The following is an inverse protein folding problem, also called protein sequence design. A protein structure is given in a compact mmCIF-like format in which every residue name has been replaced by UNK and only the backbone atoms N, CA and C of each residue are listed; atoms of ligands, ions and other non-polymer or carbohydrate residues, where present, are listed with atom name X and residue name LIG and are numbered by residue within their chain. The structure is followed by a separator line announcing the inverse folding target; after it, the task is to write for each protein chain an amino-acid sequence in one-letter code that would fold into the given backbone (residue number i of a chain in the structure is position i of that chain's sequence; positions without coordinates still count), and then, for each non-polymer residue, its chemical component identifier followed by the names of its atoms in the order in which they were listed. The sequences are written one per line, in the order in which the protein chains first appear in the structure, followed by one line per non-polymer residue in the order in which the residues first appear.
data_IF_767973790470
#
_entry.id   IF_767973790470
#
_cell.length_a   1.000
_cell.length_b   1.000
_cell.length_c   1.000
_cell.angle_alpha   90.00
_cell.angle_beta   90.00
_cell.angle_gamma   90.00
#
_symmetry.space_group_name_H-M   'P 1'
#
loop_
_entity.id
_entity.type
_entity.pdbx_description
1 polymer ?
#
# COMPACT_ATOMS: atom_id res chain seq x y z
N UNK A 1 -13.86 3.88 -19.69
CA UNK A 1 -12.76 2.97 -19.62
C UNK A 1 -11.19 3.58 -19.57
N UNK A 2 -10.65 3.74 -18.51
CA UNK A 2 -9.37 3.79 -18.60
C UNK A 2 -8.31 3.09 -19.30
N UNK A 3 -7.68 3.27 -19.86
CA UNK A 3 -6.23 2.52 -20.80
C UNK A 3 -4.94 2.58 -19.11
N UNK A 4 -4.89 1.59 -19.12
CA UNK A 4 -3.23 1.34 -18.41
C UNK A 4 -2.00 1.85 -18.87
N UNK A 5 -1.03 2.30 -18.26
CA UNK A 5 0.23 2.40 -19.11
C UNK A 5 0.69 1.09 -18.56
N UNK A 6 2.28 1.08 -19.05
CA UNK A 6 3.19 -0.14 -19.04
C UNK A 6 3.31 -0.38 -17.36
N UNK A 7 4.04 0.83 -17.16
CA UNK A 7 3.98 0.59 -15.58
C UNK A 7 2.68 0.06 -14.54
N UNK A 8 1.43 0.82 -14.96
CA UNK A 8 0.62 0.64 -13.93
C UNK A 8 0.13 -0.75 -14.34
N UNK A 9 0.05 -1.46 -15.49
CA UNK A 9 -0.07 -2.82 -15.80
C UNK A 9 1.03 -3.97 -14.87
N UNK A 10 2.19 -3.47 -15.24
CA UNK A 10 3.65 -3.80 -14.00
C UNK A 10 3.06 -4.33 -12.20
N UNK A 11 2.74 -2.87 -12.33
CA UNK A 11 2.31 -2.51 -10.57
C UNK A 11 0.86 -3.59 -10.58
N UNK A 12 0.29 -3.79 -11.32
CA UNK A 12 -1.17 -4.29 -11.06
C UNK A 12 -0.64 -5.78 -10.73
N UNK A 13 0.11 -6.41 -12.16
CA UNK A 13 0.33 -7.64 -11.69
C UNK A 13 1.07 -8.23 -10.53
N UNK A 14 2.33 -7.73 -10.54
CA UNK A 14 3.02 -7.73 -9.46
C UNK A 14 1.82 -7.75 -7.90
N UNK A 15 1.31 -6.96 -8.05
CA UNK A 15 0.11 -6.31 -6.93
C UNK A 15 -0.85 -8.34 -6.51
N UNK A 16 -1.47 -8.03 -7.63
CA UNK A 16 -1.66 -9.39 -7.56
C UNK A 16 -1.50 -10.96 -7.46
N UNK A 17 0.18 -11.06 -8.04
CA UNK A 17 1.32 -12.42 -7.79
C UNK A 17 1.20 -12.40 -6.61
N UNK A 18 1.64 -11.18 -6.10
CA UNK A 18 1.85 -11.21 -4.20
C UNK A 18 0.75 -11.90 -3.49
N UNK A 19 -0.44 -11.19 -3.58
CA UNK A 19 -2.03 -11.08 -2.98
C UNK A 19 -2.29 -12.68 -2.94
N UNK A 20 -2.32 -13.07 -4.23
CA UNK A 20 -2.75 -14.79 -4.59
C UNK A 20 -1.38 -15.93 -3.70
N UNK A 21 -0.24 -15.19 -3.78
CA UNK A 21 0.71 -16.03 -3.12
C UNK A 21 0.53 -15.49 -1.63
N UNK A 22 1.31 -14.63 -1.09
CA UNK A 22 1.40 -14.22 0.55
C UNK A 22 0.43 -13.98 1.16
N UNK A 23 -1.01 -13.16 0.63
CA UNK A 23 -1.95 -13.15 1.34
C UNK A 23 -3.23 -13.78 0.78
N UNK A 24 -3.54 -14.64 0.36
CA UNK A 24 -4.75 -15.20 -0.35
C UNK A 24 -5.75 -15.28 1.26
N UNK A 25 -6.79 -15.53 1.15
CA UNK A 25 -8.08 -15.38 2.00
C UNK A 25 -7.80 -15.96 3.57
N UNK A 26 -7.09 -17.17 3.10
CA UNK A 26 -6.63 -18.18 4.48
C UNK A 26 -5.70 -17.41 5.28
N UNK A 27 -5.16 -16.34 5.13
CA UNK A 27 -4.28 -15.51 5.55
C UNK A 27 -4.59 -14.86 6.93
N UNK A 28 -5.79 -14.45 6.38
CA UNK A 28 -6.67 -13.16 7.09
C UNK A 28 -7.41 -13.88 8.17
N UNK A 29 -7.68 -15.29 7.94
CA UNK A 29 -8.54 -16.42 8.66
C UNK A 29 -7.73 -16.95 9.88
N UNK A 30 -6.21 -16.98 9.22
CA UNK A 30 -5.43 -17.34 10.33
C UNK A 30 -5.01 -15.75 12.07
N UNK A 31 -4.93 -15.12 10.81
CA UNK A 31 -4.90 -13.68 11.91
C UNK A 31 -5.91 -13.92 12.96
N UNK A 32 -7.45 -14.03 12.12
CA UNK A 32 -8.45 -13.96 13.18
C UNK A 32 -8.49 -15.04 13.93
N UNK A 33 -8.38 -16.05 13.59
CA UNK A 33 -8.01 -17.26 14.84
C UNK A 33 -7.16 -17.13 15.66
N UNK A 34 -6.24 -16.51 15.07
CA UNK A 34 -4.81 -16.58 16.44
C UNK A 34 -4.84 -15.18 17.59
N UNK A 35 -5.98 -14.67 17.27
CA UNK A 35 -6.95 -12.98 17.37
C UNK A 35 -5.37 -12.40 17.58
N UNK A 36 -4.90 -12.27 16.71
CA UNK A 36 -3.05 -11.06 16.78
C UNK A 36 -3.90 -9.91 17.39
N UNK A 37 -2.77 -9.89 17.88
CA UNK A 37 -3.06 -8.16 18.52
C UNK A 37 -2.68 -6.85 17.82
N UNK A 38 -2.32 -7.23 16.06
CA UNK A 38 -1.74 -6.04 15.80
C UNK A 38 -3.30 -6.31 14.77
N UNK A 39 -3.95 -7.40 14.05
CA UNK A 39 -4.83 -7.61 13.41
C UNK A 39 -3.71 -7.43 12.03
N UNK A 40 -2.56 -7.33 11.50
CA UNK A 40 -2.05 -7.68 10.35
C UNK A 40 -0.47 -9.14 10.40
N UNK A 41 0.18 -8.67 9.49
CA UNK A 41 1.45 -9.94 9.46
C UNK A 41 2.42 -8.62 9.50
N UNK A 42 3.27 -8.21 10.27
CA UNK A 42 4.60 -7.52 10.16
C UNK A 42 5.13 -7.64 9.07
N UNK A 43 5.30 -9.11 8.83
CA UNK A 43 6.28 -9.58 8.15
C UNK A 43 5.61 -8.96 6.67
N UNK A 44 4.58 -9.60 6.33
CA UNK A 44 3.62 -9.16 5.06
C UNK A 44 3.88 -7.59 5.07
N UNK A 45 3.05 -6.31 5.97
CA UNK A 45 3.87 -5.19 5.44
C UNK A 45 4.97 -4.78 5.44
N UNK A 46 6.14 -5.46 6.08
CA UNK A 46 7.50 -5.30 5.05
C UNK A 46 7.77 -5.50 3.94
N UNK A 47 7.31 -6.74 3.92
CA UNK A 47 7.12 -6.92 1.89
C UNK A 47 6.22 -5.82 1.35
N UNK A 48 5.30 -5.50 1.69
CA UNK A 48 4.47 -4.20 0.93
C UNK A 48 5.40 -2.89 0.98
N UNK A 49 6.40 -2.94 2.34
CA UNK A 49 6.37 -1.58 1.95
C UNK A 49 8.49 -1.69 0.91
N UNK A 50 8.64 -2.57 1.36
CA UNK A 50 9.82 -3.07 0.45
C UNK A 50 9.41 -3.01 -1.35
N UNK A 51 8.13 -3.05 -1.31
CA UNK A 51 8.10 -3.46 -2.61
C UNK A 51 7.42 -1.80 -3.09
N UNK A 52 7.60 -0.82 -2.59
CA UNK A 52 7.04 0.44 -2.46
C UNK A 52 5.55 0.72 -2.45
N UNK A 53 4.63 -0.06 -2.54
CA UNK A 53 3.75 0.24 -2.41
C UNK A 53 2.74 1.43 -1.18
N UNK A 54 3.69 1.69 0.00
CA UNK A 54 3.55 2.76 1.11
C UNK A 54 4.17 3.90 0.42
N UNK A 55 4.68 4.02 -0.82
CA UNK A 55 5.11 5.54 -1.16
C UNK A 55 4.64 5.73 -2.66
N UNK A 56 3.41 5.15 -3.24
CA UNK A 56 3.00 5.36 -4.46
C UNK A 56 2.63 6.55 -4.79
N UNK A 57 2.00 7.36 -3.95
CA UNK A 57 1.90 9.04 -3.90
C UNK A 57 2.28 9.52 -4.11
N UNK A 58 3.36 9.77 -2.65
CA UNK A 58 4.59 10.26 -1.95
C UNK A 58 5.32 10.57 -3.00
N UNK A 59 5.42 12.17 -2.88
CA UNK A 59 6.39 12.39 -4.22
C UNK A 59 7.92 12.33 -4.12
N UNK A 60 8.33 12.32 -5.27
CA UNK A 60 9.74 11.74 -5.54
C UNK A 60 10.54 12.76 -4.69
N UNK A 61 10.52 13.53 -4.08
CA UNK A 61 11.26 14.51 -2.99
C UNK A 61 11.27 14.00 -1.49
N UNK A 62 10.27 13.51 -1.50
CA UNK A 62 10.02 12.50 0.07
C UNK A 62 10.34 10.86 -0.14
N UNK A 63 11.03 10.39 -1.26
CA UNK A 63 11.42 9.50 -1.34
C UNK A 63 10.36 8.13 -2.15
N UNK A 64 9.60 8.89 -2.17
CA UNK A 64 8.10 8.03 -2.72
C UNK A 64 8.13 8.31 -4.70
N UNK A 65 7.41 7.15 -4.83
CA UNK A 65 7.39 6.65 -6.35
C UNK A 65 6.23 7.86 -7.40
N UNK A 66 5.22 8.87 -6.70
CA UNK A 66 4.80 10.17 -7.38
C UNK A 66 4.09 9.24 -8.28
N UNK A 67 3.19 8.24 -8.57
CA UNK A 67 2.35 7.86 -9.33
C UNK A 67 1.30 7.86 -9.64
N UNK A 68 1.08 8.27 -8.50
CA UNK A 68 -0.68 8.98 -8.28
C UNK A 68 -1.86 7.81 -8.07
N UNK A 69 -3.10 8.53 -6.97
CA UNK A 69 -4.03 8.11 -6.66
C UNK A 69 -4.44 6.73 -7.59
N UNK A 70 -4.90 6.56 -8.82
CA UNK A 70 -5.20 5.79 -9.90
C UNK A 70 -3.96 4.29 -9.50
N UNK A 71 -2.75 4.41 -9.42
CA UNK A 71 -1.38 3.56 -9.70
C UNK A 71 -1.79 3.20 -7.84
N UNK A 72 -2.33 3.76 -6.98
CA UNK A 72 -2.72 2.93 -5.74
C UNK A 72 -3.56 2.33 -5.86
N UNK A 73 -5.20 2.89 -6.52
CA UNK A 73 -5.84 2.28 -6.25
C UNK A 73 -5.92 1.00 -7.57
N UNK A 74 -5.14 0.68 -7.68
CA UNK A 74 -5.04 -0.58 -8.69
C UNK A 74 -4.00 -1.79 -7.57
N UNK A 75 -3.12 -1.58 -6.78
CA UNK A 75 -2.58 -2.21 -5.41
C UNK A 75 -3.78 -2.36 -4.71
N UNK A 76 -4.80 -1.28 -4.21
CA UNK A 76 -6.15 -1.29 -3.32
C UNK A 76 -6.92 -2.61 -3.81
N UNK A 77 -7.33 -2.63 -4.74
CA UNK A 77 -8.17 -2.85 -5.81
C UNK A 77 -7.67 -4.44 -5.61
N UNK A 78 -6.60 -5.10 -5.59
CA UNK A 78 -5.82 -6.16 -5.65
C UNK A 78 -5.41 -6.76 -4.32
N UNK A 79 -5.52 -5.94 -3.34
CA UNK A 79 -5.49 -6.81 -1.78
C UNK A 79 -6.72 -6.78 -1.43
N UNK A 80 -7.42 -6.29 -2.02
CA UNK A 80 -9.08 -6.07 -1.78
C UNK A 80 -9.87 -7.34 -2.27
N UNK A 81 -9.21 -8.06 -2.98
CA UNK A 81 -10.05 -9.08 -3.71
C UNK A 81 -9.35 -10.41 -2.84
N UNK A 82 -8.22 -10.37 -2.16
CA UNK A 82 -7.90 -11.16 -1.13
C UNK A 82 -8.01 -10.71 0.33
N UNK A 83 -8.55 -9.47 0.89
CA UNK A 83 -8.91 -9.27 2.02
C UNK A 83 -7.89 -9.07 2.98
N UNK A 84 -6.77 -8.44 2.06
CA UNK A 84 -5.54 -8.38 3.07
C UNK A 84 -5.66 -7.25 3.66
N UNK A 85 -5.40 -8.08 4.60
CA UNK A 85 -5.00 -6.87 6.17
C UNK A 85 -3.60 -6.44 6.34
N UNK A 86 -4.07 -5.07 6.21
CA UNK A 86 -2.93 -4.41 6.23
C UNK A 86 -3.14 -3.22 6.65
N UNK A 87 -2.02 -2.54 7.21
CA UNK A 87 -2.48 -0.63 7.46
C UNK A 87 -2.20 0.19 6.03
N UNK A 88 -2.54 -0.76 5.29
CA UNK A 88 -1.86 0.00 3.61
C UNK A 88 -2.99 1.27 3.17
N UNK A 89 -4.29 1.55 3.88
CA UNK A 89 -5.27 1.98 3.12
C UNK A 89 -5.16 3.69 3.98
N UNK A 90 -4.70 2.98 5.71
CA UNK A 90 -4.28 4.19 6.59
C UNK A 90 -3.18 4.80 6.24
N UNK A 91 -2.30 4.10 6.23
CA UNK A 91 -0.91 4.87 6.12
C UNK A 91 -0.84 5.14 4.29
N UNK A 92 -0.55 4.72 3.47
CA UNK A 92 -0.67 4.73 2.18
C UNK A 92 -1.45 5.96 1.38
N UNK A 93 -2.73 6.12 1.87
CA UNK A 93 -3.60 6.79 1.37
C UNK A 93 -3.98 7.79 2.18
N UNK A 94 -4.72 7.29 3.35
CA UNK A 94 -5.27 8.58 4.50
C UNK A 94 -3.68 9.70 4.95
N UNK A 95 -3.01 9.03 5.30
CA UNK A 95 -2.14 9.43 6.41
C UNK A 95 -1.19 10.63 5.18
N UNK A 96 -1.00 9.71 4.22
CA UNK A 96 -0.10 10.31 3.16
C UNK A 96 -0.84 11.20 2.50
N UNK A 97 -1.94 11.59 1.99
CA UNK A 97 -2.71 12.51 1.75
C UNK A 97 -2.89 13.99 2.62
N UNK A 98 -3.28 13.28 3.98
CA UNK A 98 -3.43 14.46 4.55
C UNK A 98 -2.02 15.25 4.61
N UNK A 99 -0.83 14.54 4.84
CA UNK A 99 0.45 15.26 4.77
C UNK A 99 0.81 15.77 3.71
N UNK A 100 0.34 15.56 2.60
CA UNK A 100 0.43 15.84 1.29
C UNK A 100 0.04 17.67 1.04
N UNK A 101 -1.78 17.34 1.32
CA UNK A 101 -2.58 18.52 1.13
C UNK A 101 -2.20 19.38 2.45
N UNK A 102 -2.37 19.06 3.57
CA UNK A 102 -2.07 19.95 5.17
C UNK A 102 -0.84 19.88 5.46
N UNK A 103 0.14 19.28 5.57
CA UNK A 103 1.25 19.68 5.99
C UNK A 103 1.62 20.58 5.85
N UNK A 104 3.03 20.76 6.96
CA UNK A 104 3.91 21.23 6.76
C UNK A 104 5.08 21.30 6.00
N UNK A 105 6.11 21.76 5.48
CA UNK A 105 7.18 21.28 4.99
C UNK A 105 8.12 20.61 6.21
N UNK A 106 8.06 21.05 7.27
CA UNK A 106 8.54 20.38 8.25
C UNK A 106 7.58 18.98 8.13
N UNK A 107 6.85 18.68 8.69
CA UNK A 107 5.66 17.53 8.28
C UNK A 107 6.23 16.69 7.51
N UNK A 108 5.71 17.55 6.49
CA UNK A 108 6.33 16.53 5.44
C UNK A 108 7.58 15.83 5.26
N UNK A 109 8.84 16.49 5.46
CA UNK A 109 10.26 15.98 5.62
C UNK A 109 10.41 14.97 7.09
N UNK A 110 9.36 15.10 7.81
CA UNK A 110 9.84 14.37 9.49
C UNK A 110 8.89 12.88 9.02
N UNK A 111 7.45 12.90 8.32
CA UNK A 111 6.70 11.61 7.97
C UNK A 111 7.05 11.09 6.99
N UNK A 112 6.62 11.54 5.97
CA UNK A 112 6.50 11.00 4.44
C UNK A 112 7.65 9.77 4.05
N UNK A 113 9.31 10.08 4.42
CA UNK A 113 9.58 9.32 4.11
C UNK A 113 9.36 8.12 4.89
N UNK A 114 9.09 7.89 5.72
CA UNK A 114 8.94 6.61 6.76
C UNK A 114 7.80 5.72 6.61
#
# INVERSE_FOLDING_TARGET
MAVLNEEQVMLRDAARDWTQEKSPVAALRKLRDAKSATGFDPAAWTDMAQMGWAGVIIPEAHGGADFGYRSLGLVLEETGRTLTASPLVSTALTAATALILGGSEAQKAAWLPK
#
